data_IF_954254475957
#
_entry.id   IF_954254475957
#
_cell.length_a   1.000
_cell.length_b   1.000
_cell.length_c   1.000
_cell.angle_alpha   90.00
_cell.angle_beta   90.00
_cell.angle_gamma   90.00
#
_symmetry.space_group_name_H-M   'P 1'
#
loop_
_entity.id
_entity.type
_entity.pdbx_description
1 polymer ?
#
# COMPACT_ATOMS: atom_id res chain seq x y z
N UNK A 1 -13.59 -22.78 15.78
CA UNK A 1 -14.29 -21.08 15.83
C UNK A 1 -13.16 -20.63 14.91
N UNK A 2 -14.23 -20.23 14.05
CA UNK A 2 -13.87 -19.76 12.28
C UNK A 2 -13.86 -18.34 12.71
N UNK A 3 -12.33 -17.93 12.20
CA UNK A 3 -11.66 -16.34 11.91
C UNK A 3 -12.27 -16.00 11.23
N UNK A 4 -13.08 -14.30 10.86
CA UNK A 4 -13.06 -13.86 9.71
C UNK A 4 -11.91 -13.90 8.87
N UNK A 5 -12.02 -13.48 7.31
CA UNK A 5 -10.57 -13.00 6.69
C UNK A 5 -9.69 -11.86 7.14
N UNK A 6 -10.28 -11.02 7.64
CA UNK A 6 -9.81 -9.70 8.15
C UNK A 6 -9.11 -10.01 9.64
N UNK A 7 -9.65 -10.86 10.23
CA UNK A 7 -8.79 -11.36 11.06
C UNK A 7 -8.00 -12.86 11.04
N UNK A 8 -7.66 -13.18 10.03
CA UNK A 8 -6.92 -14.32 9.51
C UNK A 8 -5.85 -12.95 9.21
N UNK A 9 -5.88 -12.23 8.12
CA UNK A 9 -5.07 -11.46 7.60
C UNK A 9 -4.67 -10.53 9.21
N UNK A 10 -4.85 -10.22 10.65
CA UNK A 10 -4.45 -9.78 11.54
C UNK A 10 -3.58 -10.66 11.96
N UNK A 11 -3.65 -11.74 12.01
CA UNK A 11 -2.92 -12.93 12.64
C UNK A 11 -1.43 -12.82 11.57
N UNK A 12 -1.71 -13.18 10.06
CA UNK A 12 -0.50 -13.48 9.78
C UNK A 12 0.43 -12.02 9.77
N UNK A 13 -0.23 -10.96 9.53
CA UNK A 13 0.58 -9.30 9.80
C UNK A 13 1.39 -10.16 11.08
N UNK A 14 0.50 -10.28 12.11
CA UNK A 14 1.46 -10.37 13.48
C UNK A 14 2.82 -11.38 13.82
N UNK A 15 2.27 -12.17 12.98
CA UNK A 15 3.39 -13.52 12.62
C UNK A 15 4.31 -13.01 12.33
N UNK A 16 4.00 -12.07 10.99
CA UNK A 16 5.40 -11.80 10.07
C UNK A 16 5.98 -10.60 10.93
N UNK A 17 5.49 -9.94 11.97
CA UNK A 17 6.41 -9.12 12.82
C UNK A 17 6.85 -9.97 13.66
N UNK A 18 6.75 -10.79 14.22
CA UNK A 18 7.09 -12.00 15.19
C UNK A 18 8.45 -12.29 14.77
N UNK A 19 8.42 -13.00 13.37
CA UNK A 19 9.27 -13.62 12.77
C UNK A 19 10.62 -12.35 12.58
N UNK A 20 12.37 -12.47 12.75
CA UNK A 20 12.69 -11.73 11.93
C UNK A 20 13.34 -12.27 10.73
N UNK A 21 13.33 -11.06 9.74
CA UNK A 21 13.24 -10.83 8.89
C UNK A 21 13.87 -9.88 8.12
N UNK A 22 14.30 -9.64 7.10
CA UNK A 22 15.16 -8.23 6.04
C UNK A 22 13.99 -7.73 5.37
N UNK A 23 13.25 -8.49 4.45
CA UNK A 23 12.00 -8.27 3.59
C UNK A 23 10.86 -8.56 3.94
N UNK A 24 9.92 -7.67 3.62
CA UNK A 24 8.26 -7.28 3.74
C UNK A 24 7.81 -7.51 2.61
N UNK A 25 6.99 -7.89 1.92
CA UNK A 25 6.06 -8.20 0.92
C UNK A 25 4.36 -8.12 1.54
N UNK A 26 3.64 -7.13 1.16
CA UNK A 26 2.30 -7.03 1.11
C UNK A 26 1.25 -6.94 -0.23
N UNK A 27 0.55 -8.27 0.24
CA UNK A 27 -0.40 -7.37 -1.37
C UNK A 27 -1.45 -7.41 -0.49
N UNK A 28 -2.37 -6.35 -1.07
CA UNK A 28 -3.17 -5.90 -0.57
C UNK A 28 -3.94 -5.53 0.71
N UNK A 29 -3.27 -5.33 1.90
CA UNK A 29 -3.04 -5.55 3.12
C UNK A 29 -4.81 -4.49 3.29
N UNK A 30 -5.12 -4.41 2.77
CA UNK A 30 -6.47 -3.14 3.30
C UNK A 30 -7.96 -3.81 2.94
N UNK A 31 -8.20 -4.92 2.37
CA UNK A 31 -9.50 -5.22 1.47
C UNK A 31 -10.39 -5.23 2.32
N UNK A 32 -9.86 -5.95 3.41
CA UNK A 32 -11.05 -6.33 4.62
C UNK A 32 -11.15 -5.15 5.77
N UNK A 33 -10.65 -3.57 5.38
CA UNK A 33 -10.55 -2.77 6.61
C UNK A 33 -10.92 -1.54 6.17
N UNK A 34 -11.23 -1.28 7.25
CA UNK A 34 -11.85 0.37 6.72
C UNK A 34 -10.86 1.40 6.84
N UNK A 35 -11.45 2.49 5.77
CA UNK A 35 -10.19 3.14 5.66
C UNK A 35 -9.34 4.02 6.63
N UNK A 36 -9.80 4.53 7.84
CA UNK A 36 -9.29 4.92 8.68
C UNK A 36 -8.65 4.14 9.17
N UNK A 37 -8.52 2.92 9.88
CA UNK A 37 -7.77 2.01 10.27
C UNK A 37 -6.80 1.61 9.22
N UNK A 38 -6.93 1.58 7.72
CA UNK A 38 -5.94 1.00 7.23
C UNK A 38 -4.65 2.14 7.54
N UNK A 39 -5.02 3.34 7.19
CA UNK A 39 -3.95 4.32 7.63
C UNK A 39 -2.98 4.39 9.13
N UNK A 40 -3.69 3.43 9.87
CA UNK A 40 -2.99 3.34 11.08
C UNK A 40 -2.23 2.28 10.77
N UNK A 41 -2.67 1.27 10.80
CA UNK A 41 -1.54 -0.12 10.40
C UNK A 41 -0.70 0.46 9.06
N UNK A 42 -0.84 0.91 8.53
CA UNK A 42 0.18 1.56 7.12
C UNK A 42 1.56 2.21 7.99
N UNK A 43 0.80 3.45 9.03
CA UNK A 43 1.97 3.69 9.90
C UNK A 43 3.13 2.87 10.74
N UNK A 44 1.95 2.31 11.08
CA UNK A 44 2.48 0.40 11.90
C UNK A 44 3.61 0.21 10.81
N UNK A 45 3.02 -0.67 9.69
CA UNK A 45 4.06 -0.98 8.74
C UNK A 45 5.02 -0.24 8.36
N UNK A 46 5.47 0.82 8.15
CA UNK A 46 6.60 1.74 8.41
C UNK A 46 7.25 1.92 8.76
N UNK A 47 6.97 1.50 10.19
CA UNK A 47 7.63 1.41 11.97
C UNK A 47 8.45 0.54 11.52
N UNK A 48 7.59 -0.51 11.19
CA UNK A 48 8.12 -1.72 11.32
C UNK A 48 9.30 -2.14 10.09
N UNK A 49 9.35 -1.44 9.28
CA UNK A 49 9.71 -1.67 7.80
C UNK A 49 11.35 -1.36 8.30
N UNK A 50 11.34 -0.52 8.88
CA UNK A 50 12.57 0.41 9.12
C UNK A 50 14.09 -0.55 9.26
N UNK A 51 14.61 0.22 8.71
CA UNK A 51 16.13 -1.01 8.41
C UNK A 51 15.72 -2.33 7.57
N UNK A 52 14.46 -2.60 7.16
CA UNK A 52 14.29 -3.86 6.31
C UNK A 52 13.89 -2.93 4.67
N UNK A 53 13.73 -3.90 3.60
CA UNK A 53 13.35 -3.55 2.56
C UNK A 53 11.93 -4.06 2.49
N UNK A 54 10.98 -2.87 1.80
CA UNK A 54 9.41 -3.42 1.87
C UNK A 54 9.07 -3.38 0.66
N UNK A 55 8.35 -3.87 0.35
CA UNK A 55 7.40 -3.68 -0.95
C UNK A 55 6.08 -3.80 -0.56
N UNK A 56 5.22 -3.21 -1.17
CA UNK A 56 3.48 -3.06 -0.87
C UNK A 56 2.85 -2.74 -2.18
N UNK A 57 2.21 -3.81 -2.61
CA UNK A 57 1.29 -4.13 -3.55
C UNK A 57 0.01 -3.36 -3.11
N UNK A 58 -0.78 -2.41 -3.53
CA UNK A 58 -1.80 -1.64 -3.30
C UNK A 58 -2.60 -0.78 -4.47
N UNK A 59 -4.01 -1.06 -4.75
CA UNK A 59 -4.58 0.04 -5.67
C UNK A 59 -5.29 1.07 -4.59
N UNK A 60 -4.67 1.14 -3.37
CA UNK A 60 -4.74 2.28 -2.87
C UNK A 60 -3.90 3.13 -2.75
N UNK A 61 -3.94 4.32 -3.88
CA UNK A 61 -3.11 5.13 -4.52
C UNK A 61 -2.93 6.19 -2.97
N UNK A 62 -3.54 6.87 -1.92
CA UNK A 62 -3.37 7.19 -0.62
C UNK A 62 -2.07 6.79 -0.08
N UNK A 63 -1.62 5.58 0.13
CA UNK A 63 -0.82 5.38 0.55
C UNK A 63 1.00 5.12 -0.22
N UNK A 64 0.57 5.50 -1.46
CA UNK A 64 1.59 5.58 -2.18
C UNK A 64 2.15 7.14 -1.54
N UNK A 65 1.92 7.81 -0.86
CA UNK A 65 2.58 9.40 -0.43
C UNK A 65 3.92 9.00 0.32
N UNK A 66 3.65 8.01 1.77
CA UNK A 66 4.40 7.24 2.34
C UNK A 66 5.49 6.50 1.82
N UNK A 67 5.79 6.12 0.30
CA UNK A 67 6.65 5.45 0.21
C UNK A 67 8.10 5.99 -0.23
N UNK A 68 9.08 5.61 -0.35
CA UNK A 68 10.20 6.33 -0.61
C UNK A 68 10.75 6.05 -2.34
N UNK A 69 9.89 5.31 -2.50
CA UNK A 69 9.30 5.18 -3.99
C UNK A 69 8.28 4.67 -4.94
N UNK A 70 7.85 4.26 -5.56
CA UNK A 70 6.78 4.09 -6.35
C UNK A 70 6.75 3.45 -7.79
N UNK A 71 6.06 2.28 -8.17
CA UNK A 71 6.15 1.64 -9.23
C UNK A 71 5.02 1.45 -9.93
N UNK A 72 4.84 1.99 -11.12
CA UNK A 72 3.46 2.02 -11.61
C UNK A 72 3.57 0.92 -12.75
N UNK A 73 2.58 -0.11 -12.60
CA UNK A 73 2.67 -1.26 -13.69
C UNK A 73 0.98 -1.01 -14.64
N UNK A 74 1.25 -0.99 -15.72
CA UNK A 74 -0.04 -1.35 -16.29
C UNK A 74 0.61 -2.49 -17.40
N UNK A 75 -0.14 -3.44 -17.98
CA UNK A 75 0.01 -4.67 -18.62
C UNK A 75 0.77 -5.45 -18.32
N UNK A 76 1.43 -5.49 -17.16
CA UNK A 76 2.63 -6.46 -16.82
C UNK A 76 3.75 -5.69 -17.04
N UNK A 77 4.05 -4.66 -17.27
CA UNK A 77 5.21 -4.26 -17.52
C UNK A 77 4.99 -2.63 -16.66
N UNK A 78 6.61 -2.20 -16.46
CA UNK A 78 7.09 -0.92 -15.61
C UNK A 78 6.70 0.26 -16.55
N UNK A 79 5.81 1.20 -16.52
CA UNK A 79 5.45 1.94 -17.10
C UNK A 79 6.17 3.20 -16.72
N UNK A 80 5.99 3.66 -15.36
CA UNK A 80 6.68 4.46 -14.47
C UNK A 80 7.47 3.98 -13.58
N UNK A 81 8.54 4.95 -12.78
CA UNK A 81 8.92 4.64 -11.65
C UNK A 81 9.60 6.20 -11.15
N UNK A 82 9.33 6.53 -9.62
CA UNK A 82 9.39 7.60 -9.04
C UNK A 82 8.44 8.28 -7.77
N UNK A 83 9.05 8.85 -7.03
CA UNK A 83 8.17 9.46 -6.01
C UNK A 83 7.21 9.89 -6.01
N UNK A 84 6.40 9.88 -5.05
CA UNK A 84 4.52 10.55 -5.63
C UNK A 84 4.93 12.02 -5.70
N UNK A 85 5.59 12.51 -5.50
CA UNK A 85 5.82 14.08 -6.41
C UNK A 85 6.38 14.30 -7.48
N UNK A 86 7.04 13.41 -7.72
CA UNK A 86 7.71 13.28 -9.14
C UNK A 86 6.62 12.84 -9.97
N UNK A 87 5.82 11.75 -9.47
CA UNK A 87 5.26 11.00 -10.57
C UNK A 87 3.56 11.70 -10.76
N UNK A 88 3.07 12.51 -9.35
CA UNK A 88 2.08 13.30 -9.71
C UNK A 88 1.85 14.58 -10.82
N UNK A 89 3.39 15.16 -10.78
CA UNK A 89 3.61 16.91 -11.52
C UNK A 89 4.06 16.36 -13.07
N UNK A 90 3.78 14.73 -13.51
CA UNK A 90 3.85 14.48 -14.73
C UNK A 90 2.63 14.22 -15.07
N UNK A 91 2.21 14.33 -16.75
CA UNK A 91 1.12 13.91 -17.17
C UNK A 91 1.45 12.21 -17.39
N UNK A 92 0.78 11.32 -16.94
CA UNK A 92 0.43 9.48 -17.28
C UNK A 92 -0.02 8.99 -16.08
N UNK A 93 0.16 7.87 -16.49
CA UNK A 93 -0.94 6.63 -15.35
C UNK A 93 -0.99 6.74 -14.28
N UNK A 94 -0.18 7.57 -13.60
CA UNK A 94 -0.07 7.38 -11.60
C UNK A 94 -0.85 8.53 -11.63
N UNK A 95 -1.07 9.88 -12.60
CA UNK A 95 -1.39 10.86 -12.11
C UNK A 95 -3.29 10.40 -12.88
N UNK A 96 -3.31 9.85 -13.50
CA UNK A 96 -4.85 9.61 -14.22
C UNK A 96 -5.05 8.62 -12.67
N UNK A 97 -4.63 7.92 -12.51
CA UNK A 97 -5.41 6.44 -11.41
C UNK A 97 -5.57 7.45 -10.16
N UNK A 98 -4.69 8.30 -9.55
CA UNK A 98 -4.67 8.82 -8.55
C UNK A 98 -5.81 10.44 -8.55
N UNK A 99 -6.31 10.77 -9.68
CA UNK A 99 -7.05 11.35 -9.93
C UNK A 99 -8.71 11.04 -9.75
N UNK A 100 -8.59 9.61 -10.48
CA UNK A 100 -10.01 8.91 -10.72
C UNK A 100 -10.41 8.61 -9.35
N UNK A 101 -9.65 7.68 -8.25
CA UNK A 101 -9.97 7.29 -7.21
C UNK A 101 -9.92 8.60 -6.20
N UNK A 102 -8.71 9.72 -6.19
CA UNK A 102 -9.23 11.23 -5.48
C UNK A 102 -10.73 11.79 -5.48
N UNK A 103 -11.20 11.55 -7.22
CA UNK A 103 -12.96 11.85 -7.02
C UNK A 103 -14.07 10.78 -6.23
N UNK A 104 -13.70 9.30 -6.06
CA UNK A 104 -14.17 8.58 -5.99
C UNK A 104 -14.52 9.02 -4.24
N UNK A 105 -13.27 9.10 -3.33
CA UNK A 105 -13.34 8.68 -2.15
C UNK A 105 -14.02 10.53 -1.39
N UNK A 106 -14.54 11.82 -2.26
CA UNK A 106 -15.03 12.80 -1.92
C UNK A 106 -16.55 12.76 -2.65
N UNK A 107 -16.85 11.86 -3.65
CA UNK A 107 -18.14 11.45 -4.34
C UNK A 107 -19.18 10.18 -3.44
N UNK A 108 -18.15 9.35 -2.57
CA UNK A 108 -18.82 8.37 -1.21
C UNK A 108 -18.00 8.51 -0.31
#
# INVERSE_FOLDING_TARGET
MDLSGGLWQRVAIARGFYKKHNMILLDEPTAAIDPVEVSKLYMKFIELSKGKTSFIVTHRLSLTKMADRVVVMDQGKVVQIGTHKELISVKGKYQELYSSQSKWYVEN
#
